data_IF_139081897127
#
_entry.id   IF_139081897127
#
_cell.length_a   1.000
_cell.length_b   1.000
_cell.length_c   1.000
_cell.angle_alpha   90.00
_cell.angle_beta   90.00
_cell.angle_gamma   90.00
#
_symmetry.space_group_name_H-M   'P 1'
#
loop_
_entity.id
_entity.type
_entity.pdbx_description
1 polymer ?
#
# COMPACT_ATOMS: atom_id res chain seq x y z
N UNK A 1 14.57 -24.80 -2.90
CA UNK A 1 14.24 -23.84 -1.59
C UNK A 1 15.38 -23.91 -0.73
N UNK A 2 15.27 -22.66 -0.18
CA UNK A 2 16.58 -22.55 0.92
C UNK A 2 16.22 -23.87 2.24
N UNK A 3 17.42 -24.15 2.49
CA UNK A 3 17.56 -24.98 3.72
C UNK A 3 16.95 -24.59 4.66
N UNK A 4 17.03 -23.16 4.91
CA UNK A 4 16.36 -22.34 6.52
C UNK A 4 15.03 -22.25 5.96
N UNK A 5 14.46 -21.74 4.63
CA UNK A 5 13.02 -21.54 4.49
C UNK A 5 12.48 -23.00 4.49
N UNK A 6 13.25 -24.21 4.70
CA UNK A 6 12.57 -25.47 4.59
C UNK A 6 12.14 -25.98 6.05
N UNK A 7 14.02 -25.07 7.06
CA UNK A 7 13.31 -25.32 8.69
C UNK A 7 12.46 -24.62 9.30
N UNK A 8 11.91 -23.24 8.79
CA UNK A 8 11.42 -22.30 9.59
C UNK A 8 9.47 -23.37 8.90
N UNK A 9 9.31 -23.82 7.67
CA UNK A 9 8.00 -24.25 7.49
C UNK A 9 8.19 -25.51 7.99
N UNK A 10 9.01 -26.23 8.20
CA UNK A 10 8.81 -27.88 8.58
C UNK A 10 7.76 -27.95 9.56
N UNK A 11 7.77 -27.31 10.59
CA UNK A 11 6.96 -26.94 11.85
C UNK A 11 5.34 -26.91 11.34
N UNK A 12 5.15 -25.90 10.31
CA UNK A 12 3.90 -25.51 9.88
C UNK A 12 3.16 -26.82 9.11
N UNK A 13 3.71 -27.62 8.25
CA UNK A 13 3.56 -28.90 7.97
C UNK A 13 3.48 -30.20 8.91
N UNK A 14 4.63 -30.07 9.85
CA UNK A 14 3.74 -31.17 11.09
C UNK A 14 3.20 -30.64 12.06
N UNK A 15 3.03 -29.51 12.24
CA UNK A 15 1.52 -29.74 12.64
C UNK A 15 0.12 -29.56 12.11
N UNK A 16 0.36 -29.80 11.09
CA UNK A 16 -1.13 -29.75 9.98
C UNK A 16 -1.57 -28.66 9.63
N UNK A 17 -0.88 -27.27 9.72
CA UNK A 17 -1.71 -26.02 9.03
C UNK A 17 -1.85 -25.70 7.98
N UNK A 18 -0.72 -26.57 7.55
CA UNK A 18 -0.40 -26.53 5.94
C UNK A 18 -0.25 -27.54 5.45
N UNK A 19 -0.54 -28.07 4.00
CA UNK A 19 -0.55 -29.38 2.96
C UNK A 19 0.88 -29.19 2.87
N UNK A 20 1.56 -28.72 2.62
CA UNK A 20 2.57 -28.97 2.53
C UNK A 20 4.26 -27.30 2.50
N UNK A 21 5.13 -27.28 2.26
CA UNK A 21 6.21 -26.08 2.53
C UNK A 21 5.91 -25.06 1.78
N UNK A 22 5.91 -25.41 0.17
CA UNK A 22 5.32 -24.39 -0.72
C UNK A 22 4.20 -24.19 -0.59
N UNK A 23 2.87 -24.62 -0.38
CA UNK A 23 1.51 -24.25 0.16
C UNK A 23 1.37 -23.49 1.23
N UNK A 24 1.90 -23.59 2.25
CA UNK A 24 2.57 -22.73 3.47
C UNK A 24 3.14 -21.21 2.81
N UNK A 25 4.65 -21.34 1.96
CA UNK A 25 4.81 -20.12 1.31
C UNK A 25 4.07 -19.30 0.91
N UNK A 26 3.06 -20.36 -0.32
CA UNK A 26 2.48 -19.56 -1.06
C UNK A 26 1.29 -19.05 -0.41
N UNK A 27 0.29 -19.32 0.05
CA UNK A 27 -0.65 -18.82 1.19
C UNK A 27 -0.14 -17.66 2.44
N UNK A 28 0.78 -17.69 2.71
CA UNK A 28 1.40 -16.90 3.43
C UNK A 28 1.82 -15.40 2.79
N UNK A 29 2.70 -15.80 1.83
CA UNK A 29 2.65 -14.64 0.77
C UNK A 29 1.73 -13.93 0.10
N UNK A 30 0.61 -14.70 -0.46
CA UNK A 30 -0.83 -14.12 -0.66
C UNK A 30 -1.54 -13.33 0.76
N UNK A 31 -1.31 -13.81 1.44
CA UNK A 31 -2.24 -13.11 3.12
C UNK A 31 -1.30 -12.16 3.32
N UNK A 32 0.23 -11.95 3.03
CA UNK A 32 0.49 -10.71 3.21
C UNK A 32 0.45 -9.57 2.11
N UNK A 33 0.52 -10.16 0.80
CA UNK A 33 0.33 -8.84 -0.01
C UNK A 33 -1.22 -7.99 0.30
N UNK A 34 -2.23 -9.34 0.11
CA UNK A 34 -3.63 -8.81 0.92
C UNK A 34 -3.50 -7.53 1.26
N UNK A 35 -2.81 -8.20 2.61
CA UNK A 35 -3.16 -7.02 3.97
C UNK A 35 -1.96 -5.75 3.05
N UNK A 36 -0.82 -5.64 2.99
CA UNK A 36 -0.52 -4.02 2.12
C UNK A 36 -1.48 -3.62 1.78
N UNK A 37 -2.09 -4.60 0.53
CA UNK A 37 -3.14 -3.68 -0.53
C UNK A 37 -4.69 -3.36 0.57
N UNK A 38 -4.79 -3.83 1.24
CA UNK A 38 -5.75 -3.41 2.11
C UNK A 38 -5.13 -1.88 2.99
N UNK A 39 -4.15 -2.42 3.47
CA UNK A 39 -3.54 -1.08 4.52
C UNK A 39 -3.12 0.23 3.54
N UNK A 40 -2.89 -0.06 2.16
CA UNK A 40 -2.67 1.26 1.66
C UNK A 40 -4.05 1.70 0.68
N UNK A 41 -4.98 0.77 0.29
CA UNK A 41 -6.21 1.07 0.22
C UNK A 41 -7.40 2.17 1.42
N UNK A 42 -7.21 1.42 2.82
CA UNK A 42 -7.30 2.49 4.11
C UNK A 42 -6.99 3.77 4.16
N UNK A 43 -5.58 3.58 3.73
CA UNK A 43 -4.68 5.38 3.92
C UNK A 43 -5.34 6.12 2.80
N UNK A 44 -5.40 5.72 1.43
CA UNK A 44 -6.19 6.21 0.42
C UNK A 44 -7.90 6.78 0.98
N UNK A 45 -8.47 5.97 1.90
CA UNK A 45 -9.71 5.98 1.75
C UNK A 45 -10.08 7.22 2.61
N UNK A 46 -8.72 7.42 3.83
CA UNK A 46 -8.47 8.35 5.12
C UNK A 46 -8.32 9.54 4.34
N UNK A 47 -7.73 9.75 3.35
CA UNK A 47 -7.43 10.96 3.13
C UNK A 47 -9.01 11.14 1.79
N UNK A 48 -9.15 10.36 1.49
CA UNK A 48 -10.72 11.14 0.23
C UNK A 48 -11.70 11.34 1.45
N UNK A 49 -12.29 10.69 2.70
CA UNK A 49 -12.58 11.30 3.67
C UNK A 49 -12.39 12.47 3.92
N UNK A 50 -11.23 12.91 4.66
CA UNK A 50 -10.44 13.97 4.86
C UNK A 50 -10.95 15.18 4.38
N UNK A 51 -10.92 14.71 2.93
CA UNK A 51 -10.60 15.96 1.97
C UNK A 51 -12.25 16.15 1.18
N UNK A 52 -12.91 14.98 1.10
CA UNK A 52 -14.21 14.80 0.36
C UNK A 52 -13.61 15.02 -0.97
N UNK A 53 -12.66 14.49 -1.53
CA UNK A 53 -12.47 14.29 -3.21
C UNK A 53 -11.24 13.16 -3.13
N UNK A 54 -10.98 13.10 -4.53
CA UNK A 54 -9.99 11.37 -5.12
C UNK A 54 -8.51 12.39 -4.88
N UNK A 55 -7.84 11.85 -5.07
CA UNK A 55 -6.01 11.84 -5.46
C UNK A 55 -5.92 13.53 -6.47
N UNK A 56 -6.76 12.85 -7.49
CA UNK A 56 -6.44 13.84 -8.77
C UNK A 56 -6.84 15.08 -8.63
N UNK A 57 -8.40 15.27 -8.16
CA UNK A 57 -8.59 16.24 -7.61
C UNK A 57 -8.18 17.00 -6.43
N UNK A 58 -7.21 16.29 -5.56
CA UNK A 58 -6.36 17.08 -4.50
C UNK A 58 -5.48 17.33 -4.82
N UNK A 59 -4.39 17.17 -5.79
CA UNK A 59 -3.56 17.37 -6.65
C UNK A 59 -3.76 18.80 -7.34
N UNK A 60 -4.94 18.93 -7.71
CA UNK A 60 -5.26 20.20 -8.53
C UNK A 60 -5.94 21.28 -7.22
N UNK A 61 -6.57 20.67 -6.22
CA UNK A 61 -6.60 21.56 -5.38
C UNK A 61 -5.52 21.75 -4.32
N UNK A 62 -4.20 21.56 -4.16
CA UNK A 62 -3.28 21.84 -3.51
C UNK A 62 -1.81 22.92 -4.19
N UNK A 63 -2.43 22.38 -5.85
CA UNK A 63 -1.73 23.55 -6.82
C UNK A 63 -2.46 25.07 -7.18
N UNK A 64 -3.89 24.98 -6.54
CA UNK A 64 -4.40 26.48 -6.63
C UNK A 64 -4.08 26.88 -5.08
N UNK A 65 -3.99 26.16 -4.00
CA UNK A 65 -3.48 26.91 -2.48
C UNK A 65 -1.60 27.33 -3.00
N UNK A 66 -1.15 26.49 -3.43
CA UNK A 66 0.23 27.20 -3.57
C UNK A 66 0.09 28.26 -4.07
N UNK A 67 -0.80 28.98 -5.18
CA UNK A 67 -0.53 30.08 -5.88
C UNK A 67 -0.94 30.80 -5.10
N UNK A 68 -2.01 30.65 -3.76
CA UNK A 68 -2.22 31.99 -3.31
C UNK A 68 -1.64 32.05 -2.18
N UNK A 69 -0.78 31.61 -1.22
CA UNK A 69 0.14 31.74 -0.87
C UNK A 69 0.85 32.25 -1.29
N UNK A 70 1.57 33.22 -2.23
CA UNK A 70 2.29 34.05 -2.25
C UNK A 70 1.47 35.50 -2.10
N UNK A 71 0.24 35.48 -1.65
CA UNK A 71 -0.77 36.31 -1.72
C UNK A 71 -1.13 36.54 -0.22
N UNK A 72 -1.31 35.29 0.78
CA UNK A 72 -1.67 35.90 1.96
C UNK A 72 -0.48 34.75 2.65
N UNK A 73 0.48 35.68 3.47
CA UNK A 73 1.55 34.29 4.29
C UNK A 73 0.63 33.74 5.87
N UNK A 74 -0.64 34.34 6.40
CA UNK A 74 -1.18 33.90 7.14
C UNK A 74 -1.66 32.20 7.29
N UNK A 75 -1.54 32.09 6.32
CA UNK A 75 -2.09 30.79 5.52
C UNK A 75 -0.95 29.31 5.49
N UNK A 76 0.08 29.81 5.48
CA UNK A 76 1.65 29.01 5.50
C UNK A 76 1.59 27.73 5.82
N UNK A 77 1.21 27.74 7.63
CA UNK A 77 0.95 26.48 8.33
C UNK A 77 -0.03 25.65 8.47
N UNK A 78 -0.94 26.15 7.57
CA UNK A 78 -2.66 25.23 7.05
C UNK A 78 -1.75 24.68 5.39
N UNK A 79 -0.26 25.17 5.05
CA UNK A 79 -0.40 24.83 3.80
C UNK A 79 1.23 23.56 3.67
N UNK A 80 1.55 24.25 4.88
CA UNK A 80 2.48 22.67 5.16
C UNK A 80 2.14 22.06 5.87
N UNK A 81 1.17 21.86 6.42
CA UNK A 81 0.42 20.58 6.44
C UNK A 81 -0.49 19.82 5.77
N UNK A 82 -1.17 21.00 5.10
CA UNK A 82 -1.72 20.45 3.14
C UNK A 82 -0.66 19.30 2.94
N UNK A 83 0.55 19.74 2.21
CA UNK A 83 1.61 19.52 1.87
C UNK A 83 2.24 18.06 2.36
N UNK A 84 1.98 17.78 3.75
CA UNK A 84 2.12 16.87 4.57
C UNK A 84 1.59 15.48 4.32
N UNK A 85 0.39 15.89 4.26
CA UNK A 85 -0.98 14.97 3.69
C UNK A 85 -0.56 14.83 2.18
N UNK A 86 -0.49 15.29 1.42
CA UNK A 86 -0.38 15.20 0.09
C UNK A 86 0.79 14.47 -0.26
N UNK A 87 2.03 14.46 0.79
CA UNK A 87 3.44 13.53 0.59
C UNK A 87 2.56 11.91 1.20
N UNK A 88 1.86 11.99 1.85
CA UNK A 88 1.38 10.61 2.79
C UNK A 88 0.67 9.56 1.81
N UNK A 89 -0.48 10.61 1.16
CA UNK A 89 -1.03 10.34 0.18
C UNK A 89 -0.58 9.91 -1.18
N UNK A 90 0.37 10.61 -1.73
CA UNK A 90 1.18 10.41 -2.72
C UNK A 90 1.45 8.85 -2.59
N UNK A 91 2.32 8.80 -1.47
CA UNK A 91 3.28 7.63 -0.94
C UNK A 91 1.87 6.23 -1.06
N UNK A 92 0.91 6.47 -0.09
CA UNK A 92 -0.23 5.37 -0.20
C UNK A 92 -1.04 5.46 -1.62
N UNK A 93 -0.68 6.08 -2.72
CA UNK A 93 -1.53 5.99 -4.09
C UNK A 93 -0.42 4.73 -4.91
N UNK A 94 1.64 5.22 -4.60
CA UNK A 94 2.33 4.41 -5.11
C UNK A 94 2.17 3.40 -4.32
N UNK A 95 2.25 3.13 -3.31
CA UNK A 95 2.42 2.18 -2.30
C UNK A 95 1.30 0.84 -2.84
N UNK A 96 -0.11 1.44 -3.09
CA UNK A 96 -0.94 0.31 -3.58
C UNK A 96 -0.81 -0.12 -4.89
N UNK A 97 -0.34 1.07 -5.84
CA UNK A 97 0.07 0.50 -7.39
C UNK A 97 1.19 -0.57 -7.16
N UNK A 98 2.25 -0.40 -6.45
CA UNK A 98 3.37 -1.42 -6.03
C UNK A 98 2.93 -2.18 -5.53
N UNK A 99 2.08 -2.82 -4.66
CA UNK A 99 1.46 -4.20 -4.52
C UNK A 99 0.63 -4.76 -5.61
N UNK A 100 -0.26 -4.13 -6.17
CA UNK A 100 -1.04 -4.35 -7.26
C UNK A 100 -0.36 -5.00 -8.18
N UNK A 101 0.46 -4.94 -8.45
CA UNK A 101 1.52 -5.37 -10.00
C UNK A 101 2.46 -6.34 -9.16
N UNK A 102 2.99 -6.59 -8.04
CA UNK A 102 3.60 -7.81 -7.43
C UNK A 102 2.51 -8.81 -7.21
N UNK A 103 1.00 -7.98 -6.68
CA UNK A 103 0.08 -9.47 -6.94
C UNK A 103 0.09 -10.31 -8.44
N UNK A 104 -0.24 -8.69 -9.24
CA UNK A 104 -0.37 -9.79 -10.55
C UNK A 104 0.86 -10.48 -11.14
N UNK A 105 1.90 -10.15 -10.90
CA UNK A 105 2.98 -11.19 -11.14
C UNK A 105 3.41 -12.69 -10.43
N UNK A 106 3.08 -12.42 -9.05
CA UNK A 106 2.72 -13.40 -8.14
C UNK A 106 1.59 -14.82 -8.67
N UNK A 107 0.14 -13.98 -8.85
CA UNK A 107 -0.69 -15.01 -9.53
C UNK A 107 -0.06 -15.21 -10.61
N UNK A 108 0.28 -14.71 -11.27
CA UNK A 108 0.88 -15.52 -12.70
C UNK A 108 1.73 -16.33 -13.06
N UNK A 109 2.46 -16.72 -11.71
CA UNK A 109 3.56 -17.28 -11.09
C UNK A 109 2.61 -18.48 -10.92
N UNK A 110 1.90 -18.51 -10.22
CA UNK A 110 1.25 -19.73 -9.29
C UNK A 110 0.39 -20.34 -10.44
N UNK A 111 0.32 -19.56 -11.00
CA UNK A 111 -1.23 -20.10 -12.72
C UNK A 111 -0.43 -20.96 -13.27
N UNK A 112 1.36 -20.73 -13.24
CA UNK A 112 2.04 -21.79 -14.38
C UNK A 112 2.66 -22.66 -13.48
N UNK A 113 2.44 -22.55 -11.98
CA UNK A 113 3.62 -24.11 -11.51
C UNK A 113 2.30 -25.06 -11.22
#
# INVERSE_FOLDING_TARGET
MSERIEKIGAPLVKHQLFESIDNAFETITLNYIQQQLQKYSRLIKKFEKKYKMNYTEFQDYTKERARKLNTDPSTHEEFIQLEDDAFDWKVAVNGLASWEEVHREIERIIALA
#
